data_IF_166908058733
#
_entry.id   IF_166908058733
#
_cell.length_a   1.000
_cell.length_b   1.000
_cell.length_c   1.000
_cell.angle_alpha   90.00
_cell.angle_beta   90.00
_cell.angle_gamma   90.00
#
_symmetry.space_group_name_H-M   'P 1'
#
loop_
_entity.id
_entity.type
_entity.pdbx_description
1 polymer ?
#
# COMPACT_ATOMS: atom_id res chain seq x y z
N UNK A 1 14.30 19.05 -23.82
CA UNK A 1 12.82 19.78 -22.97
C UNK A 1 12.23 20.36 -23.87
N UNK A 2 10.69 20.49 -24.07
CA UNK A 2 10.18 21.16 -24.07
C UNK A 2 9.39 22.04 -23.35
N UNK A 3 8.83 23.32 -24.34
CA UNK A 3 7.95 24.47 -23.56
C UNK A 3 7.65 24.13 -22.72
N UNK A 4 6.61 23.10 -22.26
CA UNK A 4 6.14 22.74 -20.91
C UNK A 4 6.89 22.92 -20.23
N UNK A 5 7.93 21.38 -20.46
CA UNK A 5 9.48 21.23 -19.38
C UNK A 5 9.89 22.27 -18.71
N UNK A 6 10.26 23.44 -19.86
CA UNK A 6 11.06 24.53 -19.78
C UNK A 6 10.36 25.93 -18.78
N UNK A 7 8.42 25.75 -19.06
CA UNK A 7 7.51 26.56 -18.04
C UNK A 7 7.85 25.72 -16.52
N UNK A 8 8.05 24.70 -15.89
CA UNK A 8 8.14 23.86 -15.07
C UNK A 8 10.12 24.33 -14.48
N UNK A 9 10.60 24.67 -15.31
CA UNK A 9 12.03 24.96 -14.75
C UNK A 9 12.11 26.72 -13.92
N UNK A 10 11.39 27.59 -15.24
CA UNK A 10 11.22 28.88 -14.98
C UNK A 10 10.28 28.90 -13.63
N UNK A 11 9.17 28.43 -13.54
CA UNK A 11 8.15 28.88 -12.60
C UNK A 11 8.41 28.62 -11.16
N UNK A 12 9.75 27.21 -10.94
CA UNK A 12 10.17 27.17 -9.61
C UNK A 12 11.59 28.30 -9.38
N UNK A 13 12.06 28.57 -10.34
CA UNK A 13 13.09 29.64 -9.93
C UNK A 13 12.68 30.99 -9.83
N UNK A 14 11.03 31.41 -10.13
CA UNK A 14 10.50 32.17 -9.83
C UNK A 14 9.99 32.21 -8.47
N UNK A 15 9.43 31.01 -7.96
CA UNK A 15 9.21 30.86 -6.95
C UNK A 15 10.26 30.78 -5.92
N UNK A 16 11.38 30.88 -5.87
CA UNK A 16 12.57 30.64 -5.56
C UNK A 16 13.33 29.55 -5.24
N UNK A 17 12.97 28.53 -5.69
CA UNK A 17 13.83 27.28 -5.56
C UNK A 17 15.05 27.71 -6.19
N UNK A 18 16.15 26.91 -5.29
CA UNK A 18 17.17 26.93 -5.50
C UNK A 18 17.97 26.00 -6.62
N UNK A 19 19.19 26.43 -7.13
CA UNK A 19 19.57 25.91 -9.04
C UNK A 19 20.12 24.37 -8.02
N UNK A 20 20.24 24.10 -7.10
CA UNK A 20 20.42 22.40 -6.43
C UNK A 20 18.89 21.65 -6.81
N UNK A 21 18.14 22.32 -6.29
CA UNK A 21 16.78 22.12 -6.21
C UNK A 21 15.94 21.74 -7.55
N UNK A 22 16.43 22.85 -8.57
CA UNK A 22 15.99 22.84 -10.02
C UNK A 22 16.34 21.57 -10.57
N UNK A 23 18.07 21.92 -10.57
CA UNK A 23 18.79 20.74 -11.30
C UNK A 23 18.46 19.10 -10.91
N UNK A 24 17.16 18.79 -9.76
CA UNK A 24 17.16 17.34 -9.57
C UNK A 24 15.90 17.25 -10.79
N UNK A 25 14.70 17.66 -11.08
CA UNK A 25 13.67 17.69 -12.04
C UNK A 25 14.13 18.50 -13.57
N UNK A 26 15.37 19.30 -13.47
CA UNK A 26 15.20 19.86 -14.85
C UNK A 26 16.36 19.03 -15.67
N UNK A 27 15.67 18.03 -15.95
CA UNK A 27 16.68 17.08 -16.92
C UNK A 27 15.08 16.19 -17.60
N UNK A 28 15.93 15.80 -19.42
CA UNK A 28 14.96 15.25 -20.13
C UNK A 28 14.50 13.91 -19.80
N UNK A 29 14.62 13.31 -19.49
CA UNK A 29 14.43 11.82 -18.47
C UNK A 29 12.50 12.18 -17.85
N UNK A 30 12.48 12.83 -17.50
CA UNK A 30 10.94 13.34 -16.63
C UNK A 30 9.96 14.19 -17.94
N UNK A 31 8.90 13.81 -17.47
CA UNK A 31 8.08 14.63 -18.62
C UNK A 31 7.64 15.99 -17.40
N UNK A 32 6.70 16.70 -17.88
CA UNK A 32 6.08 17.85 -17.30
C UNK A 32 5.52 17.74 -16.26
N UNK A 33 4.66 16.22 -16.20
CA UNK A 33 3.87 16.23 -14.98
C UNK A 33 4.71 15.78 -13.33
N UNK A 34 5.75 15.04 -13.93
CA UNK A 34 6.60 14.33 -13.51
C UNK A 34 7.51 15.81 -12.69
N UNK A 35 8.10 16.77 -13.74
CA UNK A 35 8.60 17.60 -12.91
C UNK A 35 7.88 18.64 -12.40
N UNK A 36 6.63 18.65 -13.01
CA UNK A 36 5.56 19.76 -12.16
C UNK A 36 5.23 18.90 -10.50
N UNK A 37 5.76 17.66 -10.15
CA UNK A 37 5.44 17.11 -8.84
C UNK A 37 6.50 17.17 -7.96
N UNK A 38 7.72 16.75 -8.80
CA UNK A 38 9.08 16.96 -8.04
C UNK A 38 9.28 18.79 -7.69
N UNK A 39 8.92 19.68 -8.32
CA UNK A 39 8.89 21.04 -8.03
C UNK A 39 8.13 21.56 -6.70
N UNK A 40 6.70 21.02 -6.82
CA UNK A 40 5.70 20.92 -6.01
C UNK A 40 6.28 20.58 -4.79
N UNK A 41 6.86 19.18 -4.54
CA UNK A 41 7.45 18.36 -3.35
C UNK A 41 8.37 19.37 -2.68
N UNK A 42 9.08 20.30 -3.27
CA UNK A 42 10.46 21.62 -2.88
C UNK A 42 9.86 22.83 -2.35
N UNK A 43 8.62 23.32 -3.17
CA UNK A 43 7.79 24.16 -2.87
C UNK A 43 6.76 24.08 -1.70
N UNK A 44 6.52 22.50 -1.29
CA UNK A 44 6.01 22.39 0.14
C UNK A 44 6.95 21.78 1.42
N UNK A 45 8.07 22.96 0.63
CA UNK A 45 9.42 22.45 1.59
C UNK A 45 9.90 21.17 2.67
N UNK A 46 9.51 19.89 0.94
CA UNK A 46 10.13 18.80 0.89
C UNK A 46 12.10 18.73 1.25
N UNK A 47 12.59 18.05 1.88
CA UNK A 47 14.06 17.95 1.64
C UNK A 47 14.21 17.61 0.87
N UNK A 48 15.70 17.71 0.16
CA UNK A 48 16.28 17.08 -1.02
C UNK A 48 16.37 15.35 -0.59
N UNK A 49 16.96 15.00 0.37
CA UNK A 49 16.38 13.27 0.87
C UNK A 49 15.17 13.27 0.92
N UNK A 50 14.34 13.96 1.30
CA UNK A 50 12.50 12.96 0.82
C UNK A 50 12.13 13.25 -0.78
N UNK A 51 12.26 14.27 -1.17
CA UNK A 51 12.57 14.51 -2.73
C UNK A 51 13.36 12.92 -3.48
N UNK A 52 14.78 12.92 -2.93
CA UNK A 52 14.74 11.94 -3.52
C UNK A 52 14.36 10.24 -3.86
N UNK A 53 13.73 10.19 -3.03
CA UNK A 53 13.27 8.95 -2.83
C UNK A 53 11.97 8.55 -4.37
N UNK A 54 11.07 9.44 -4.97
CA UNK A 54 10.58 9.98 -5.55
C UNK A 54 10.99 10.17 -7.16
N UNK A 55 11.72 11.22 -7.12
CA UNK A 55 12.39 12.00 -7.93
C UNK A 55 13.07 11.37 -9.30
N UNK A 56 12.69 9.60 -9.99
CA UNK A 56 13.54 8.82 -10.48
C UNK A 56 12.26 8.25 -12.00
N UNK A 57 12.64 8.48 -13.30
CA UNK A 57 11.62 8.48 -14.51
C UNK A 57 10.85 7.14 -14.36
N UNK A 58 11.31 6.03 -13.23
CA UNK A 58 10.35 4.37 -13.27
C UNK A 58 9.08 4.96 -12.69
N UNK A 59 8.80 5.99 -11.81
CA UNK A 59 7.63 6.75 -11.56
C UNK A 59 6.71 7.29 -12.66
N UNK A 60 5.13 6.94 -12.28
CA UNK A 60 4.73 7.85 -12.91
C UNK A 60 4.12 9.34 -11.95
N UNK A 61 3.91 9.76 -12.87
CA UNK A 61 3.41 11.36 -11.99
C UNK A 61 1.96 11.13 -10.89
N UNK A 62 1.36 10.14 -11.03
CA UNK A 62 0.39 9.88 -9.90
C UNK A 62 1.20 9.45 -8.44
N UNK A 63 1.94 7.82 -8.96
CA UNK A 63 3.25 7.38 -7.78
C UNK A 63 3.81 8.41 -7.42
N UNK A 64 4.46 9.59 -7.81
CA UNK A 64 5.43 10.48 -7.23
C UNK A 64 4.26 11.21 -6.49
N UNK A 65 3.46 11.58 -6.46
CA UNK A 65 1.91 12.11 -5.79
C UNK A 65 2.19 11.44 -4.79
N UNK A 66 1.18 10.01 -4.71
CA UNK A 66 1.25 9.32 -3.43
C UNK A 66 2.42 9.53 -2.65
N UNK A 67 3.64 9.55 -2.96
CA UNK A 67 4.78 9.56 -2.29
C UNK A 67 4.90 10.84 -1.37
N UNK A 68 4.82 11.93 -2.51
CA UNK A 68 4.65 13.08 -1.91
C UNK A 68 3.76 13.52 -0.53
N UNK A 69 2.55 12.92 -0.70
CA UNK A 69 1.44 12.93 -0.18
C UNK A 69 1.96 12.18 1.34
N UNK A 70 2.21 11.30 1.18
CA UNK A 70 3.18 10.57 2.10
C UNK A 70 3.62 11.18 3.05
N UNK A 71 4.58 12.15 2.29
CA UNK A 71 5.80 12.39 3.43
C UNK A 71 5.17 14.24 4.08
N UNK A 72 3.83 14.79 2.95
CA UNK A 72 2.93 15.74 3.71
C UNK A 72 2.33 15.23 4.76
N UNK A 73 1.79 14.04 4.86
CA UNK A 73 1.16 13.00 6.11
C UNK A 73 2.54 12.84 7.21
N UNK A 74 3.65 13.43 7.15
CA UNK A 74 4.57 13.46 8.17
C UNK A 74 5.16 11.67 7.89
N UNK A 75 4.66 11.17 7.13
CA UNK A 75 5.68 9.61 7.36
C UNK A 75 7.11 9.53 6.88
N UNK A 76 8.23 8.88 7.62
CA UNK A 76 9.44 8.64 7.92
C UNK A 76 9.72 8.51 6.38
N UNK A 77 10.79 8.39 6.03
CA UNK A 77 11.33 7.97 4.34
C UNK A 77 11.53 6.21 4.63
N UNK A 78 11.65 5.77 5.47
CA UNK A 78 11.46 4.33 6.00
C UNK A 78 9.78 3.71 5.52
N UNK A 79 9.15 4.50 6.41
CA UNK A 79 7.71 4.22 6.10
C UNK A 79 7.51 4.28 4.50
N UNK A 80 7.87 5.69 3.75
CA UNK A 80 7.45 5.71 2.67
C UNK A 80 8.22 4.69 1.29
N UNK A 81 9.31 4.20 1.77
CA UNK A 81 10.16 3.27 1.02
C UNK A 81 9.35 2.12 0.88
N UNK A 82 8.45 1.53 2.24
CA UNK A 82 7.85 0.23 1.25
C UNK A 82 6.89 0.58 0.43
N UNK A 83 6.35 1.87 0.20
CA UNK A 83 5.49 1.62 -1.27
C UNK A 83 5.83 2.61 -2.29
N UNK A 84 6.71 3.35 -1.85
CA UNK A 84 7.36 3.95 -3.12
C UNK A 84 8.51 2.59 -4.08
N UNK A 85 7.59 2.05 -4.73
CA UNK A 85 8.74 1.05 -5.49
C UNK A 85 7.61 1.35 -7.00
N UNK A 86 8.24 1.26 -8.14
CA UNK A 86 7.12 1.25 -9.33
C UNK A 86 6.77 0.45 -9.67
N UNK A 87 6.75 -0.76 -9.04
CA UNK A 87 6.03 -2.14 -9.52
C UNK A 87 4.47 -2.33 -8.44
N UNK A 88 4.40 -1.46 -7.64
CA UNK A 88 3.07 -0.82 -7.38
C UNK A 88 2.26 -0.08 -7.84
N UNK A 89 1.10 -0.21 -8.25
CA UNK A 89 -0.05 0.71 -9.13
C UNK A 89 -0.12 1.62 -7.90
N UNK A 90 -0.89 2.58 -8.60
CA UNK A 90 -1.42 3.90 -7.52
C UNK A 90 -2.22 3.41 -6.52
N UNK A 91 -3.27 2.95 -6.73
CA UNK A 91 -3.88 1.79 -5.97
C UNK A 91 -3.72 1.34 -4.87
N UNK A 92 -2.62 0.42 -4.76
CA UNK A 92 -2.41 -0.64 -3.73
C UNK A 92 -1.03 0.59 -3.34
N UNK A 93 -0.26 1.28 -3.87
CA UNK A 93 0.42 2.66 -2.93
C UNK A 93 -0.53 3.39 -1.59
N UNK A 94 -1.89 3.33 -2.48
CA UNK A 94 -2.62 4.14 -1.33
C UNK A 94 -3.26 3.28 -0.63
N UNK A 95 -3.04 2.01 -0.82
CA UNK A 95 -3.81 1.16 -0.14
C UNK A 95 -2.40 0.72 1.17
N UNK A 96 -1.69 0.97 0.93
CA UNK A 96 0.15 0.90 1.59
C UNK A 96 -0.21 2.01 2.66
N UNK A 97 0.18 3.22 2.05
CA UNK A 97 0.06 4.47 3.27
C UNK A 97 -0.78 4.55 4.00
N UNK A 98 -2.61 4.17 3.70
CA UNK A 98 -3.37 4.39 4.40
C UNK A 98 -3.24 3.48 5.55
N UNK A 99 -2.85 2.42 5.25
CA UNK A 99 -2.13 1.44 6.74
C UNK A 99 -1.04 2.21 7.69
N UNK A 100 0.05 2.75 6.89
CA UNK A 100 0.80 3.34 7.87
C UNK A 100 0.07 5.00 8.57
N UNK A 101 -0.55 5.60 7.47
CA UNK A 101 -0.99 6.71 7.95
C UNK A 101 -2.33 6.94 9.12
N UNK A 102 -3.21 6.23 8.74
CA UNK A 102 -4.22 6.32 8.90
C UNK A 102 -4.69 5.30 10.13
N UNK A 103 -4.70 4.01 9.95
CA UNK A 103 -4.26 2.76 10.89
C UNK A 103 -2.92 3.04 11.92
N UNK A 104 -2.04 3.52 11.54
CA UNK A 104 -0.98 3.39 11.95
C UNK A 104 -0.14 2.08 12.44
N UNK A 105 -0.27 1.42 11.58
CA UNK A 105 0.03 -0.29 10.76
C UNK A 105 1.65 -0.26 11.43
N UNK A 106 2.79 -0.83 11.81
CA UNK A 106 3.89 -0.77 11.95
C UNK A 106 4.51 -1.45 10.31
N UNK A 107 5.81 -0.46 9.93
CA UNK A 107 6.28 -1.07 8.62
C UNK A 107 6.31 -2.75 8.57
N UNK A 108 6.44 -3.16 9.68
CA UNK A 108 6.39 -4.85 10.00
C UNK A 108 5.56 -5.66 9.46
N UNK A 109 4.03 -4.81 9.86
CA UNK A 109 2.88 -5.13 9.64
C UNK A 109 2.63 -5.33 8.62
N UNK A 110 2.74 -3.89 7.76
CA UNK A 110 2.35 -3.66 6.35
C UNK A 110 2.86 -4.42 5.49
N UNK A 111 3.95 -4.58 5.66
CA UNK A 111 5.33 -5.69 4.98
C UNK A 111 4.72 -6.73 4.62
N UNK A 112 3.58 -7.36 5.33
CA UNK A 112 3.09 -8.61 5.47
C UNK A 112 1.97 -8.58 4.28
N UNK A 113 1.18 -7.78 3.63
CA UNK A 113 0.59 -7.74 2.70
C UNK A 113 1.05 -6.50 1.58
N UNK A 114 1.99 -5.91 1.92
CA UNK A 114 2.59 -4.55 0.53
C UNK A 114 2.95 -5.70 -0.33
N UNK A 115 2.47 -6.32 -1.22
CA UNK A 115 3.09 -7.74 -2.39
C UNK A 115 2.30 -6.78 -3.70
N UNK A 116 3.20 -6.85 -4.53
CA UNK A 116 2.93 -6.28 -5.72
C UNK A 116 2.08 -6.96 -6.76
N UNK A 117 1.91 -8.40 -6.27
CA UNK A 117 0.93 -9.35 -6.92
C UNK A 117 -0.21 -9.47 -6.51
N UNK A 118 -0.57 -8.73 -5.09
CA UNK A 118 -2.20 -9.15 -4.54
C UNK A 118 -2.42 -7.93 -5.01
N UNK A 119 -3.72 -8.23 -5.29
CA UNK A 119 -5.01 -7.21 -5.57
C UNK A 119 -5.14 -6.30 -5.16
N UNK A 120 -5.93 -5.06 -5.06
CA UNK A 120 -6.27 -4.10 -4.12
C UNK A 120 -7.36 -4.73 -2.93
N UNK A 121 -7.65 -5.74 -3.38
CA UNK A 121 -9.33 -5.70 -2.50
C UNK A 121 -8.46 -7.17 -1.72
N UNK A 122 -7.42 -8.00 -2.13
CA UNK A 122 -6.65 -8.72 -1.06
C UNK A 122 -5.44 -8.03 -0.24
N UNK A 123 -5.47 -7.08 -0.32
CA UNK A 123 -4.73 -6.32 0.45
C UNK A 123 -5.76 -5.36 1.53
N UNK A 124 -6.70 -4.89 0.94
CA UNK A 124 -7.72 -4.15 2.07
C UNK A 124 -7.86 -5.52 3.12
N UNK A 125 -8.35 -6.30 3.06
CA UNK A 125 -8.66 -7.46 3.88
C UNK A 125 -7.99 -8.18 4.97
N UNK A 126 -6.24 -7.98 3.91
CA UNK A 126 -5.31 -8.48 4.96
C UNK A 126 -4.96 -7.12 6.07
N UNK A 127 -5.24 -5.66 5.45
CA UNK A 127 -4.59 -5.16 6.06
C UNK A 127 -6.23 -4.70 7.23
N UNK A 128 -7.33 -4.86 7.19
CA UNK A 128 -8.25 -5.07 8.35
C UNK A 128 -8.02 -6.11 8.61
N UNK A 129 -8.03 -7.17 8.85
CA UNK A 129 -7.17 -8.31 9.64
C UNK A 129 -6.08 -7.66 10.62
N UNK A 130 -5.29 -7.11 10.05
CA UNK A 130 -4.16 -6.38 11.13
C UNK A 130 -4.80 -5.44 12.25
N UNK A 131 -5.36 -4.78 11.67
CA UNK A 131 -6.35 -3.45 12.12
C UNK A 131 -7.11 -4.20 13.42
N UNK A 132 -7.60 -5.38 13.00
CA UNK A 132 -8.60 -5.95 13.78
C UNK A 132 -7.90 -7.25 15.14
N UNK A 133 -6.74 -6.93 14.76
CA UNK A 133 -5.78 -7.67 15.91
C UNK A 133 -5.62 -8.67 15.58
N UNK A 134 -5.63 -9.50 14.40
CA UNK A 134 -4.92 -10.61 13.86
C UNK A 134 -3.08 -10.59 13.89
N UNK A 135 -2.40 -11.63 13.90
CA UNK A 135 -1.12 -11.70 13.89
C UNK A 135 -0.60 -11.38 12.50
N UNK A 136 0.38 -10.69 12.67
CA UNK A 136 1.52 -10.86 10.87
C UNK A 136 1.84 -12.03 10.89
N UNK A 137 1.78 -13.13 11.29
CA UNK A 137 1.79 -15.03 11.15
C UNK A 137 0.58 -15.19 10.56
N UNK A 138 -0.56 -14.80 11.14
CA UNK A 138 -1.83 -15.35 10.84
C UNK A 138 -2.10 -14.71 9.25
N UNK A 139 -1.51 -13.14 9.06
CA UNK A 139 -2.55 -12.63 7.93
C UNK A 139 -0.92 -13.15 7.08
N UNK A 140 0.04 -13.18 7.39
CA UNK A 140 1.16 -13.60 6.61
C UNK A 140 0.36 -14.94 5.61
N UNK A 141 0.09 -16.36 6.36
CA UNK A 141 -0.20 -17.42 5.76
C UNK A 141 -1.11 -17.47 4.64
N UNK A 142 -2.14 -16.43 4.73
CA UNK A 142 -3.29 -16.22 3.65
C UNK A 142 -2.71 -14.62 2.78
N UNK A 143 -1.59 -14.43 2.62
CA UNK A 143 -1.07 -13.06 1.80
C UNK A 143 -0.32 -13.62 0.72
N UNK A 144 -1.16 -14.54 -0.20
CA UNK A 144 -1.02 -14.69 -1.62
C UNK A 144 -1.78 -14.76 -2.50
N UNK A 145 -0.95 -14.31 -3.48
CA UNK A 145 -1.77 -13.93 -4.85
C UNK A 145 -2.70 -14.77 -5.12
N UNK A 146 -2.70 -16.12 -5.14
CA UNK A 146 -2.96 -17.01 -5.51
C UNK A 146 -4.82 -17.47 -4.89
N UNK A 147 -4.78 -16.93 -3.83
CA UNK A 147 -6.08 -16.37 -3.10
C UNK A 147 -7.05 -15.49 -3.50
N UNK A 148 -8.58 -15.96 -3.92
CA UNK A 148 -9.27 -14.90 -3.93
C UNK A 148 -9.37 -14.22 -3.08
N UNK A 149 -9.62 -12.72 -3.05
CA UNK A 149 -10.35 -12.15 -2.07
C UNK A 149 -11.00 -12.76 -1.01
N UNK A 150 -12.08 -13.04 -1.47
CA UNK A 150 -13.20 -14.22 -1.05
C UNK A 150 -12.75 -15.30 0.25
N UNK A 151 -11.56 -16.12 -0.07
CA UNK A 151 -10.52 -17.14 0.65
C UNK A 151 -10.28 -16.57 1.42
N UNK A 152 -9.19 -15.30 1.15
CA UNK A 152 -8.37 -14.49 2.25
C UNK A 152 -9.83 -13.62 3.09
N UNK A 153 -10.80 -13.20 2.75
CA UNK A 153 -11.69 -12.58 3.35
C UNK A 153 -12.36 -13.95 4.79
N UNK A 154 -13.06 -15.11 3.87
CA UNK A 154 -13.17 -15.81 4.68
C UNK A 154 -12.15 -16.80 5.58
N UNK A 155 -10.76 -16.75 5.40
CA UNK A 155 -9.75 -17.12 5.95
C UNK A 155 -9.47 -16.32 7.68
N UNK A 156 -9.62 -14.76 7.12
CA UNK A 156 -9.19 -13.55 8.18
C UNK A 156 -10.70 -13.98 9.09
N UNK A 157 -11.78 -13.91 8.73
CA UNK A 157 -12.97 -14.18 9.59
C UNK A 157 -13.04 -15.65 10.07
N UNK A 158 -12.83 -16.61 9.73
CA UNK A 158 -12.29 -17.93 10.70
C UNK A 158 -11.38 -17.60 11.51
N UNK A 159 -10.03 -17.23 11.46
CA UNK A 159 -9.11 -16.47 12.69
C UNK A 159 -9.70 -16.10 13.58
N UNK A 160 -10.64 -14.76 13.25
CA UNK A 160 -11.32 -14.00 14.29
C UNK A 160 -11.91 -14.28 14.87
N UNK A 161 -12.94 -15.88 14.81
CA UNK A 161 -13.94 -16.47 15.37
C UNK A 161 -12.62 -17.76 15.89
N UNK A 162 -11.73 -17.55 16.03
CA UNK A 162 -10.68 -18.83 16.86
C UNK A 162 -10.99 -20.35 16.10
N UNK A 163 -11.37 -20.73 14.62
CA UNK A 163 -11.28 -21.58 13.82
C UNK A 163 -9.60 -22.20 13.78
N UNK A 164 -9.01 -23.44 13.61
CA UNK A 164 -8.69 -23.73 13.48
C UNK A 164 -7.70 -22.92 12.15
N UNK A 165 -6.16 -23.19 12.04
CA UNK A 165 -5.77 -22.96 10.57
C UNK A 165 -6.05 -24.18 9.62
N UNK A 166 -6.14 -25.26 9.67
CA UNK A 166 -6.35 -26.47 9.15
C UNK A 166 -7.96 -26.86 8.95
N UNK A 167 -9.05 -26.18 9.56
CA UNK A 167 -10.48 -26.05 9.28
C UNK A 167 -10.14 -25.26 8.29
N UNK A 168 -9.91 -24.15 8.23
CA UNK A 168 -9.64 -22.87 7.36
C UNK A 168 -9.14 -23.41 6.47
N UNK A 169 -7.82 -23.80 5.80
CA UNK A 169 -7.44 -24.44 5.17
C UNK A 169 -8.78 -25.47 4.39
N UNK A 170 -9.11 -26.30 4.73
CA UNK A 170 -10.13 -27.16 4.50
C UNK A 170 -10.80 -26.64 3.47
N UNK A 171 -11.68 -25.81 4.24
CA UNK A 171 -12.61 -24.65 3.75
C UNK A 171 -12.23 -24.05 2.20
N UNK A 172 -11.38 -23.41 2.84
CA UNK A 172 -10.76 -22.37 1.35
C UNK A 172 -10.23 -23.24 0.16
N UNK A 173 -10.26 -24.43 0.05
CA UNK A 173 -9.68 -25.33 -0.29
C UNK A 173 -10.60 -26.27 -1.50
N UNK A 174 -11.90 -26.34 -1.00
CA UNK A 174 -12.78 -27.16 -1.06
C UNK A 174 -13.45 -27.29 -2.36
N UNK A 175 -13.05 -25.77 -3.10
CA UNK A 175 -13.93 -25.58 -4.40
C UNK A 175 -15.57 -24.84 -3.83
N UNK A 176 -15.96 -24.71 -2.91
CA UNK A 176 -17.33 -24.26 -2.27
C UNK A 176 -17.14 -22.63 -2.99
N UNK A 177 -17.81 -22.23 -2.99
CA UNK A 177 -18.52 -20.42 -3.26
C UNK A 177 -18.35 -19.88 -1.91
N UNK A 178 -17.92 -18.50 -2.38
CA UNK A 178 -17.81 -17.31 -1.33
C UNK A 178 -19.12 -17.55 -0.16
N UNK A 179 -20.36 -17.84 -0.76
CA UNK A 179 -21.50 -18.00 0.22
C UNK A 179 -21.41 -19.51 1.25
N UNK A 180 -20.96 -20.52 0.13
CA UNK A 180 -20.97 -21.70 1.50
C UNK A 180 -19.57 -21.91 1.74
N UNK A 181 -18.45 -21.19 1.46
CA UNK A 181 -17.27 -20.61 2.66
C UNK A 181 -17.46 -20.15 4.06
N UNK A 182 -18.60 -19.10 3.55
CA UNK A 182 -18.87 -18.09 4.37
C UNK A 182 -19.80 -19.15 5.39
N UNK A 183 -20.52 -19.47 5.06
CA UNK A 183 -21.39 -20.47 6.18
C UNK A 183 -20.88 -21.71 6.53
N UNK A 184 -19.93 -22.39 5.92
CA UNK A 184 -19.10 -23.39 6.36
C UNK A 184 -18.12 -22.86 7.77
N UNK A 185 -17.73 -21.36 7.52
CA UNK A 185 -17.07 -21.01 8.68
C UNK A 185 -18.05 -20.79 9.56
N UNK A 186 -19.58 -20.44 9.40
CA UNK A 186 -20.49 -20.03 10.67
C UNK A 186 -20.70 -21.26 11.27
N UNK A 187 -21.19 -22.25 11.00
CA UNK A 187 -20.95 -23.53 11.64
C UNK A 187 -20.14 -23.94 12.53
N UNK A 188 -18.54 -24.26 11.75
CA UNK A 188 -17.84 -24.09 12.61
C UNK A 188 -17.76 -23.45 14.16
N UNK A 189 -18.18 -22.30 13.89
CA UNK A 189 -18.02 -21.49 15.24
C UNK A 189 -19.01 -22.02 16.32
N UNK A 190 -20.41 -22.26 15.70
CA UNK A 190 -21.17 -22.73 16.45
C UNK A 190 -20.68 -24.28 17.11
N UNK A 191 -20.42 -24.94 16.40
CA UNK A 191 -19.42 -26.19 16.87
C UNK A 191 -18.89 -26.14 18.45
N UNK A 192 -17.80 -25.19 18.29
CA UNK A 192 -17.18 -24.80 18.82
C UNK A 192 -17.84 -24.07 20.31
N UNK A 193 -18.72 -23.20 19.84
CA UNK A 193 -19.25 -22.64 21.32
C UNK A 193 -20.14 -23.69 21.83
N UNK A 194 -20.93 -24.85 21.14
CA UNK A 194 -21.42 -25.73 21.71
C UNK A 194 -21.01 -26.45 22.79
N UNK A 195 -19.76 -27.12 22.00
CA UNK A 195 -19.00 -28.09 23.16
C UNK A 195 -17.92 -27.96 24.09
N UNK A 196 -18.60 -26.46 24.38
CA UNK A 196 -17.67 -25.96 26.20
C UNK A 196 -19.31 -26.03 27.16
N UNK A 197 -19.82 -27.17 27.02
CA UNK A 197 -20.80 -27.14 27.96
C UNK A 197 -20.77 -28.44 28.50
#
# INVERSE_FOLDING_TARGET
LDNVQMWEIRDGLEYGLSMEQVSVYAKSEFDSNQMGVIKNGFENGLSMEQVSVYAKPEFNSNQMRLIEDGFRNKLSIEQVKVYAKPEFDPNQMWEIENGLDEYKLSIEQVSTYAKPKLGIIQMEELKDALRSGLSMEQVSMYAKPELSANQIYAAMNGLRNGISTDKINDIINSGMSPEEMRDAMLNEVKKDSIGVM
#
